data_IF_626238010902
#
_entry.id   IF_626238010902
#
_cell.length_a   1.000
_cell.length_b   1.000
_cell.length_c   1.000
_cell.angle_alpha   90.00
_cell.angle_beta   90.00
_cell.angle_gamma   90.00
#
_symmetry.space_group_name_H-M   'P 1'
#
loop_
_entity.id
_entity.type
_entity.pdbx_description
1 polymer ?
#
# COMPACT_ATOMS: atom_id res chain seq x y z
N UNK A 1 -2.12 26.79 2.65
CA UNK A 1 -2.72 26.25 3.45
C UNK A 1 -2.43 25.47 4.65
N UNK A 2 -2.22 26.34 6.29
CA UNK A 2 -1.48 25.55 6.83
C UNK A 2 -2.58 25.02 7.93
N UNK A 3 -3.84 24.29 7.56
CA UNK A 3 -4.72 24.04 8.15
C UNK A 3 -4.18 22.18 8.74
N UNK A 4 -3.93 21.36 9.67
CA UNK A 4 -3.84 19.98 9.67
C UNK A 4 -4.61 19.07 9.22
N UNK A 5 -5.78 19.58 8.36
CA UNK A 5 -6.86 19.42 8.01
C UNK A 5 -7.47 19.94 7.11
N UNK A 6 -8.23 19.50 5.89
CA UNK A 6 -9.03 20.04 5.24
C UNK A 6 -10.72 19.03 5.24
N UNK A 7 -11.60 19.88 5.59
CA UNK A 7 -12.67 19.41 5.80
C UNK A 7 -13.41 19.54 4.74
N UNK A 8 -14.05 18.22 4.60
CA UNK A 8 -14.98 17.91 3.81
C UNK A 8 -16.04 17.51 3.51
N UNK A 9 -16.82 16.91 4.55
CA UNK A 9 -18.04 16.81 4.73
C UNK A 9 -18.15 16.81 6.31
N UNK A 10 -18.22 17.52 7.50
CA UNK A 10 -18.37 17.79 8.39
C UNK A 10 -17.32 17.15 9.29
N UNK A 11 -17.31 15.87 10.16
CA UNK A 11 -16.21 15.40 10.56
C UNK A 11 -16.21 13.68 9.85
N UNK A 12 -16.99 13.80 9.22
CA UNK A 12 -16.88 12.23 8.11
C UNK A 12 -15.81 12.15 7.32
N UNK A 13 -16.09 13.51 6.20
CA UNK A 13 -15.22 13.30 5.15
C UNK A 13 -13.46 14.38 5.27
N UNK A 14 -12.67 14.14 5.53
CA UNK A 14 -11.17 15.23 5.33
C UNK A 14 -10.23 14.78 4.78
N UNK A 15 -9.13 15.41 4.13
CA UNK A 15 -8.06 15.49 3.53
C UNK A 15 -7.05 16.02 4.69
N UNK A 16 -5.95 15.29 4.70
CA UNK A 16 -4.91 15.99 5.75
C UNK A 16 -3.42 15.88 4.34
N UNK A 17 -3.24 16.07 3.64
CA UNK A 17 -2.62 15.75 2.44
C UNK A 17 -2.97 15.54 0.97
N UNK A 18 -2.12 16.66 0.14
CA UNK A 18 -2.20 16.62 -1.76
C UNK A 18 -1.00 16.97 -1.76
N UNK A 19 -0.59 15.93 -2.68
CA UNK A 19 0.90 15.98 -2.54
C UNK A 19 0.58 15.47 -4.40
N UNK A 20 2.11 15.60 -5.34
CA UNK A 20 2.71 15.59 -6.19
C UNK A 20 4.45 15.71 -6.38
N UNK A 21 5.01 14.07 -6.94
CA UNK A 21 5.89 14.15 -7.35
C UNK A 21 6.34 13.18 -8.45
N UNK A 22 7.57 13.70 -8.98
CA UNK A 22 7.70 12.32 -9.82
C UNK A 22 8.29 11.38 -9.89
N UNK A 23 8.52 10.13 -10.65
CA UNK A 23 8.89 9.02 -10.23
C UNK A 23 10.78 9.03 -9.96
N UNK A 24 11.09 9.88 -10.40
CA UNK A 24 12.40 10.68 -9.94
C UNK A 24 12.61 10.96 -8.98
N UNK A 25 11.71 11.03 -7.96
CA UNK A 25 11.83 11.81 -6.53
C UNK A 25 11.62 13.20 -6.86
N UNK A 26 11.75 13.65 -7.36
CA UNK A 26 11.13 15.31 -7.42
C UNK A 26 9.42 16.18 -6.72
N UNK A 27 9.70 16.63 -6.18
CA UNK A 27 9.07 17.02 -5.26
C UNK A 27 8.29 18.34 -5.67
N UNK A 28 7.22 17.72 -6.81
CA UNK A 28 6.29 19.26 -7.22
C UNK A 28 5.40 20.31 -6.35
N UNK A 29 4.60 19.46 -5.60
CA UNK A 29 3.84 20.17 -4.93
C UNK A 29 3.41 19.38 -3.76
N UNK A 30 3.13 19.84 -2.72
CA UNK A 30 2.39 19.31 -1.26
C UNK A 30 1.59 20.46 -0.59
N UNK A 31 0.76 20.12 -0.53
CA UNK A 31 -0.59 21.17 0.42
C UNK A 31 -0.69 21.54 1.98
N UNK A 32 0.45 20.54 2.78
CA UNK A 32 1.22 20.51 3.97
C UNK A 32 2.05 19.80 4.50
N UNK A 33 2.90 20.87 4.86
CA UNK A 33 4.51 20.41 5.43
C UNK A 33 4.72 19.62 6.07
N UNK A 34 3.77 19.22 7.13
CA UNK A 34 4.04 18.13 8.26
C UNK A 34 3.87 16.74 7.60
N UNK A 35 3.24 16.71 6.46
CA UNK A 35 2.94 15.57 5.71
C UNK A 35 3.96 15.27 4.16
N UNK A 36 4.72 16.01 4.22
CA UNK A 36 5.84 16.41 3.15
C UNK A 36 6.63 14.72 2.57
N UNK A 37 6.72 14.05 3.71
CA UNK A 37 7.28 12.97 3.78
C UNK A 37 6.58 11.91 2.98
N UNK A 38 5.27 12.09 2.43
CA UNK A 38 4.64 11.10 1.72
C UNK A 38 4.43 11.00 0.66
N UNK A 39 5.26 12.13 -0.02
CA UNK A 39 5.97 12.22 -1.30
C UNK A 39 7.02 11.53 -1.60
N UNK A 40 8.12 10.74 -0.41
CA UNK A 40 9.12 10.11 -0.50
C UNK A 40 8.91 9.08 0.02
N UNK A 41 7.92 8.46 0.87
CA UNK A 41 6.74 7.14 1.11
C UNK A 41 6.37 6.79 0.15
N UNK A 42 5.51 7.88 -1.00
CA UNK A 42 4.46 7.13 -2.26
C UNK A 42 5.87 6.95 -3.35
N UNK A 43 7.08 7.65 -3.29
CA UNK A 43 7.80 7.01 -4.27
C UNK A 43 8.85 5.55 -3.79
N UNK A 44 8.95 5.07 -2.59
CA UNK A 44 9.46 4.25 -1.94
C UNK A 44 8.24 3.01 -2.17
N UNK A 45 6.97 3.51 -1.88
CA UNK A 45 5.62 2.49 -2.27
C UNK A 45 5.75 2.11 -3.50
N UNK A 46 5.69 3.04 -4.26
CA UNK A 46 5.59 2.55 -6.12
C UNK A 46 6.50 1.72 -6.06
N UNK A 47 7.83 2.58 -6.37
CA UNK A 47 8.89 1.50 -6.55
C UNK A 47 8.69 0.00 -5.71
N UNK A 48 8.47 -0.07 -4.63
CA UNK A 48 8.46 -1.84 -3.96
C UNK A 48 7.29 -2.32 -4.23
N UNK A 49 5.79 -2.13 -4.32
CA UNK A 49 4.89 -2.59 -4.76
C UNK A 49 4.86 -2.95 -5.56
N UNK A 50 5.00 -2.38 -6.68
CA UNK A 50 4.98 -2.50 -8.41
C UNK A 50 5.89 -3.30 -8.63
N UNK A 51 7.09 -3.79 -7.74
CA UNK A 51 8.20 -4.56 -8.29
C UNK A 51 8.11 -5.78 -7.35
N UNK A 52 6.68 -6.35 -6.35
CA UNK A 52 6.72 -7.21 -5.51
C UNK A 52 5.60 -7.93 -6.30
N UNK A 53 4.13 -6.59 -6.70
CA UNK A 53 2.94 -7.45 -6.89
C UNK A 53 2.91 -7.07 -8.38
N UNK A 54 3.46 -6.78 -9.11
CA UNK A 54 3.32 -5.70 -10.84
C UNK A 54 1.95 -5.12 -10.93
N UNK A 55 2.04 -4.12 -11.87
CA UNK A 55 0.90 -3.20 -11.72
C UNK A 55 1.13 -2.17 -11.83
N UNK A 56 0.04 -1.52 -11.16
CA UNK A 56 0.07 0.27 -10.99
C UNK A 56 -0.16 0.36 -9.32
N UNK A 57 0.29 1.25 -8.53
CA UNK A 57 0.22 1.38 -7.20
C UNK A 57 -1.19 2.61 -7.52
N UNK A 58 -2.47 1.83 -6.76
CA UNK A 58 -3.65 2.21 -6.53
C UNK A 58 -4.25 3.27 -5.33
N UNK A 59 -3.54 2.22 -3.53
CA UNK A 59 -4.50 3.15 -2.56
C UNK A 59 -3.64 2.02 -1.53
N UNK A 60 -3.49 3.02 -0.54
CA UNK A 60 -3.69 2.18 1.19
C UNK A 60 -4.60 2.35 2.55
N UNK A 61 -4.67 1.41 2.87
CA UNK A 61 -5.10 1.99 4.47
C UNK A 61 -4.53 1.93 4.94
N UNK A 62 -4.41 2.89 6.28
CA UNK A 62 -3.41 3.18 7.32
C UNK A 62 -4.41 2.70 8.66
N UNK A 63 -3.67 1.97 9.62
CA UNK A 63 -4.38 2.29 10.96
C UNK A 63 -3.78 3.22 11.84
N UNK A 64 -4.52 3.91 12.60
CA UNK A 64 -3.52 4.65 13.47
C UNK A 64 -3.66 3.77 15.26
N UNK A 65 -2.76 4.06 16.04
CA UNK A 65 -2.55 3.75 17.39
C UNK A 65 -4.23 3.91 17.95
N UNK A 66 -4.81 4.62 17.56
CA UNK A 66 -6.42 4.64 18.14
C UNK A 66 -7.28 3.88 17.33
N UNK A 67 -7.19 2.93 16.41
CA UNK A 67 -7.98 2.21 15.27
C UNK A 67 -8.52 3.55 14.81
N UNK A 68 -8.61 4.12 14.52
CA UNK A 68 -8.99 5.63 13.33
C UNK A 68 -8.08 4.91 11.68
N UNK A 69 -9.65 4.36 10.85
CA UNK A 69 -8.99 4.67 9.64
C UNK A 69 -9.02 5.34 8.44
N UNK A 70 -7.09 5.31 8.41
CA UNK A 70 -7.55 6.92 6.92
C UNK A 70 -6.98 6.10 5.49
N UNK A 71 -7.01 6.76 4.50
CA UNK A 71 -6.36 5.81 3.40
C UNK A 71 -5.75 6.79 2.43
N UNK A 72 -4.78 6.53 1.98
CA UNK A 72 -3.99 7.00 0.86
C UNK A 72 -4.64 6.81 -0.85
N UNK A 73 -4.59 7.30 -1.74
CA UNK A 73 -4.81 7.22 -2.46
C UNK A 73 -3.98 7.25 -3.70
N UNK A 74 -3.44 7.34 -4.58
CA UNK A 74 -2.31 7.40 -5.87
C UNK A 74 -2.69 7.32 -7.34
N UNK A 75 -2.01 8.19 -8.06
CA UNK A 75 -2.54 7.78 -9.40
C UNK A 75 -1.25 8.28 -10.04
N UNK A 76 -0.67 7.51 -11.27
CA UNK A 76 0.11 7.79 -11.69
C UNK A 76 -0.08 8.31 -12.99
N UNK A 77 0.66 9.41 -13.91
CA UNK A 77 0.28 9.56 -15.46
C UNK A 77 1.46 10.41 -15.69
N UNK A 78 1.79 10.02 -16.93
CA UNK A 78 3.15 10.86 -17.49
C UNK A 78 3.80 10.81 -16.46
N UNK A 79 4.55 9.50 -15.81
CA UNK A 79 6.03 9.58 -14.61
C UNK A 79 5.88 10.67 -13.86
N UNK A 80 4.57 10.97 -13.02
CA UNK A 80 3.76 12.09 -11.87
C UNK A 80 3.10 11.35 -11.06
N UNK A 81 3.05 11.26 -9.67
CA UNK A 81 2.55 10.16 -9.05
C UNK A 81 1.91 11.24 -8.23
N UNK A 82 0.49 11.20 -8.82
CA UNK A 82 -0.42 12.02 -7.32
C UNK A 82 -0.77 11.83 -6.53
N UNK A 83 -0.94 12.26 -5.16
CA UNK A 83 -0.83 11.39 -3.62
C UNK A 83 -2.20 12.66 -3.16
N UNK A 84 -3.40 11.89 -2.52
CA UNK A 84 -3.98 12.41 -1.46
C UNK A 84 -4.07 11.00 0.02
N UNK A 85 -4.27 12.08 1.08
CA UNK A 85 -4.31 11.62 2.35
C UNK A 85 -5.43 11.62 3.06
N UNK A 86 -6.26 10.55 4.01
CA UNK A 86 -7.21 11.37 4.90
C UNK A 86 -8.28 10.14 4.46
N UNK A 87 -9.40 11.01 5.05
CA UNK A 87 -10.79 10.05 4.70
C UNK A 87 -11.87 11.04 4.21
N UNK A 88 -12.45 9.80 2.89
CA UNK A 88 -12.88 9.98 2.42
C UNK A 88 -13.66 8.68 1.03
N UNK A 89 -14.76 9.11 0.74
CA UNK A 89 -14.75 8.01 -0.47
C UNK A 89 -13.89 7.45 -2.10
N UNK A 90 -13.86 6.59 -2.09
CA UNK A 90 -13.03 5.96 -3.13
C UNK A 90 -12.79 6.69 -4.42
N UNK A 91 -14.35 6.60 -4.79
CA UNK A 91 -14.93 7.14 -5.52
C UNK A 91 -14.51 8.98 -6.20
N UNK A 92 -14.93 9.58 -4.75
CA UNK A 92 -14.50 10.99 -5.11
C UNK A 92 -12.88 11.70 -5.01
N UNK A 93 -11.74 10.28 -4.30
CA UNK A 93 -10.63 10.04 -3.59
C UNK A 93 -9.93 10.22 -5.41
N UNK A 94 -10.62 9.49 -6.17
CA UNK A 94 -10.40 9.33 -7.80
C UNK A 94 -10.33 10.28 -9.03
N UNK A 95 -11.69 10.63 -8.35
CA UNK A 95 -11.85 12.41 -9.16
C UNK A 95 -11.00 13.52 -8.64
N UNK A 96 -10.71 13.60 -7.09
CA UNK A 96 -9.74 14.56 -6.78
C UNK A 96 -8.25 14.25 -8.04
N UNK A 97 -7.67 13.14 -7.82
CA UNK A 97 -6.50 12.84 -8.41
C UNK A 97 -6.41 13.05 -9.78
N UNK A 98 -7.65 12.59 -10.87
CA UNK A 98 -7.91 12.60 -11.99
C UNK A 98 -7.72 14.43 -12.16
N UNK A 99 -8.36 15.29 -11.68
CA UNK A 99 -8.49 16.72 -11.36
C UNK A 99 -7.28 17.27 -11.61
N UNK A 100 -6.55 16.79 -10.09
CA UNK A 100 -4.96 17.16 -9.79
C UNK A 100 -4.35 16.53 -11.34
N UNK A 101 -4.05 15.85 -11.48
CA UNK A 101 -3.43 15.33 -12.72
C UNK A 101 -4.06 15.92 -14.02
N UNK A 102 -5.09 16.47 -14.17
CA UNK A 102 -5.45 17.20 -15.68
C UNK A 102 -4.97 18.50 -15.43
N UNK A 103 -5.41 19.43 -14.31
CA UNK A 103 -4.81 20.74 -13.88
C UNK A 103 -3.20 21.05 -13.63
N UNK A 104 -2.33 20.09 -13.76
CA UNK A 104 -1.37 19.82 -12.84
C UNK A 104 -0.42 20.02 -14.59
N UNK A 105 -1.00 18.59 -15.46
CA UNK A 105 -0.40 18.55 -16.97
C UNK A 105 -0.43 19.51 -17.55
N UNK A 106 -1.82 20.99 -17.70
CA UNK A 106 -2.33 22.06 -18.03
C UNK A 106 -1.53 23.07 -17.77
N UNK A 107 -0.29 22.97 -16.48
CA UNK A 107 0.06 24.10 -15.77
C UNK A 107 1.72 23.78 -16.55
N UNK A 108 2.28 22.49 -16.71
CA UNK A 108 3.48 22.10 -16.71
C UNK A 108 3.43 21.65 -18.41
N UNK A 109 2.75 21.63 -18.78
CA UNK A 109 2.59 21.98 -20.55
C UNK A 109 3.88 21.30 -21.11
N UNK A 110 4.42 19.98 -20.95
CA UNK A 110 5.04 19.09 -21.27
C UNK A 110 6.32 19.11 -20.98
N UNK A 111 6.64 20.10 -20.12
CA UNK A 111 8.09 20.75 -19.38
C UNK A 111 8.61 19.40 -19.04
N UNK A 112 9.93 19.32 -19.25
CA UNK A 112 10.38 18.04 -18.25
C UNK A 112 10.98 18.85 -16.55
N UNK A 113 9.68 17.86 -15.86
CA UNK A 113 9.26 18.25 -14.12
C UNK A 113 10.30 18.34 -13.75
N UNK A 114 11.56 17.40 -13.86
CA UNK A 114 12.32 16.94 -13.13
C UNK A 114 13.85 18.03 -13.45
N UNK A 115 13.96 18.88 -14.52
CA UNK A 115 14.70 19.73 -15.22
C UNK A 115 14.35 21.19 -14.63
N UNK A 116 13.24 21.51 -14.28
CA UNK A 116 12.17 22.80 -13.58
C UNK A 116 13.25 23.54 -12.80
N UNK A 117 13.64 24.97 -12.83
CA UNK A 117 14.63 25.60 -12.26
C UNK A 117 13.68 26.28 -10.71
N UNK A 118 13.99 26.60 -9.80
CA UNK A 118 13.66 26.74 -8.44
C UNK A 118 12.68 27.90 -8.46
N UNK A 119 12.81 29.03 -9.78
CA UNK A 119 11.64 30.02 -9.81
C UNK A 119 10.65 29.62 -10.72
N UNK A 120 10.55 28.25 -11.35
CA UNK A 120 9.52 27.75 -12.56
C UNK A 120 8.55 26.26 -11.27
N UNK A 121 9.29 26.15 -10.23
CA UNK A 121 8.91 25.11 -9.47
C UNK A 121 7.87 26.29 -8.35
N UNK A 122 8.38 26.78 -7.80
CA UNK A 122 7.55 28.15 -7.49
C UNK A 122 6.55 28.47 -7.92
N UNK A 123 6.96 29.19 -9.00
CA UNK A 123 5.53 29.64 -9.74
C UNK A 123 4.64 28.97 -10.06
N UNK A 124 4.82 27.18 -10.46
CA UNK A 124 3.89 26.31 -10.63
C UNK A 124 3.33 25.87 -9.33
N UNK A 125 4.12 25.19 -8.61
CA UNK A 125 3.11 25.34 -7.01
C UNK A 125 2.44 26.53 -6.81
N UNK A 126 2.47 27.88 -7.05
CA UNK A 126 1.29 28.74 -6.42
C UNK A 126 0.64 28.78 -7.27
N UNK A 127 0.73 28.44 -8.38
CA UNK A 127 -0.33 28.76 -9.43
C UNK A 127 -1.50 27.33 -9.35
N UNK A 128 -1.00 26.12 -8.60
CA UNK A 128 -1.01 25.21 -8.41
C UNK A 128 -2.44 25.08 -7.30
N UNK A 129 -1.79 26.22 -6.37
CA UNK A 129 -2.41 25.82 -4.65
C UNK A 129 -3.75 26.91 -5.24
N UNK A 130 -3.98 27.46 -6.03
CA UNK A 130 -5.31 28.34 -6.61
C UNK A 130 -6.61 26.52 -6.85
N UNK A 131 -5.42 26.43 -8.03
CA UNK A 131 -6.11 25.01 -8.73
C UNK A 131 -6.79 23.95 -7.41
N UNK A 132 -5.81 23.67 -7.01
CA UNK A 132 -6.40 22.92 -5.88
C UNK A 132 -7.56 23.03 -4.84
N UNK A 133 -7.49 24.64 -4.57
CA UNK A 133 -8.83 25.00 -3.99
C UNK A 133 -10.01 25.07 -4.73
N UNK A 134 -10.20 25.35 -6.39
CA UNK A 134 -11.19 25.00 -6.98
C UNK A 134 -11.17 23.62 -6.89
N UNK A 135 -10.55 22.74 -6.98
CA UNK A 135 -10.93 21.32 -6.98
C UNK A 135 -11.52 20.58 -6.09
N UNK A 136 -11.59 21.09 -4.78
CA UNK A 136 -11.88 21.21 -3.46
C UNK A 136 -12.60 21.65 -3.56
N UNK A 137 -13.49 22.57 -3.80
CA UNK A 137 -14.43 23.21 -4.06
C UNK A 137 -15.99 22.35 -5.11
N UNK A 138 -15.46 22.11 -5.91
CA UNK A 138 -15.92 20.56 -6.65
C UNK A 138 -16.31 19.54 -5.76
N UNK A 139 -15.41 19.01 -5.09
CA UNK A 139 -15.25 17.75 -4.16
C UNK A 139 -16.73 18.05 -3.61
N UNK A 140 -16.59 19.03 -2.69
CA UNK A 140 -17.82 20.05 -1.90
C UNK A 140 -19.28 19.66 -2.25
N UNK A 141 -19.37 20.17 -3.81
CA UNK A 141 -20.43 19.88 -4.34
C UNK A 141 -21.31 18.39 -4.92
N UNK A 142 -20.14 17.62 -5.41
CA UNK A 142 -20.04 16.19 -5.65
C UNK A 142 -20.91 15.39 -4.89
N UNK A 143 -21.55 16.41 -3.39
CA UNK A 143 -21.81 15.23 -2.57
C UNK A 143 -23.03 14.56 -2.88
N UNK A 144 -24.04 15.00 -3.31
CA UNK A 144 -25.36 14.20 -3.98
C UNK A 144 -25.21 13.39 -5.26
N UNK A 145 -23.93 12.85 -5.69
CA UNK A 145 -23.51 12.51 -7.07
C UNK A 145 -23.02 10.96 -6.64
N UNK A 146 -22.04 10.68 -5.69
CA UNK A 146 -21.13 10.09 -5.27
C UNK A 146 -21.98 8.78 -3.77
N UNK A 147 -22.35 7.72 -4.33
CA UNK A 147 -22.77 7.09 -3.19
C UNK A 147 -21.45 5.98 -2.49
N UNK A 148 -21.24 5.83 -1.44
CA UNK A 148 -20.76 4.77 -1.06
C UNK A 148 -20.71 3.27 -1.09
N UNK A 149 -21.97 3.66 -1.85
CA UNK A 149 -21.95 1.76 -2.45
C UNK A 149 -20.53 1.54 -3.42
N UNK A 150 -20.06 0.31 -2.35
CA UNK A 150 -18.43 -0.68 -2.97
C UNK A 150 -19.20 -1.40 -3.99
N UNK A 151 -18.89 -1.12 -4.76
CA UNK A 151 -19.04 -1.73 -6.33
C UNK A 151 -17.99 -3.60 -5.92
N UNK A 152 -19.34 -4.02 -5.98
CA UNK A 152 -18.68 -5.47 -5.61
C UNK A 152 -17.62 -6.17 -6.70
N UNK A 153 -16.51 -6.71 -5.72
CA UNK A 153 -15.82 -7.78 -6.96
C UNK A 153 -16.36 -8.29 -7.51
N UNK A 154 -15.99 -8.58 -8.68
CA UNK A 154 -16.28 -9.43 -9.89
C UNK A 154 -15.92 -10.85 -9.46
N UNK A 155 -14.83 -10.61 -8.41
CA UNK A 155 -14.61 -12.31 -8.30
C UNK A 155 -14.67 -12.50 -6.56
N UNK A 156 -15.32 -13.62 -6.19
CA UNK A 156 -15.54 -14.09 -4.84
C UNK A 156 -14.45 -15.51 -4.33
N UNK A 157 -12.78 -14.83 -4.90
CA UNK A 157 -12.16 -15.21 -4.32
C UNK A 157 -10.74 -14.75 -3.60
N UNK A 158 -9.97 -15.17 -3.01
CA UNK A 158 -8.79 -14.62 -2.94
C UNK A 158 -7.78 -15.24 -2.90
N UNK A 159 -6.66 -15.33 -3.72
CA UNK A 159 -5.36 -16.22 -3.56
C UNK A 159 -4.37 -15.78 -2.84
N UNK A 160 -3.34 -17.09 -2.19
CA UNK A 160 -2.83 -16.41 -1.18
C UNK A 160 -1.28 -16.76 -1.85
N UNK A 161 -0.22 -15.83 -2.34
CA UNK A 161 0.71 -16.08 -2.60
C UNK A 161 1.82 -16.15 -1.84
N UNK A 162 1.71 -15.48 -0.59
CA UNK A 162 2.99 -15.57 0.41
C UNK A 162 2.81 -15.62 1.78
N UNK A 163 2.90 -15.90 3.07
CA UNK A 163 2.61 -15.56 4.04
C UNK A 163 4.32 -15.48 4.78
N UNK A 164 4.22 -14.10 5.28
CA UNK A 164 5.41 -13.45 6.43
C UNK A 164 4.63 -13.57 7.64
N UNK A 165 5.84 -13.72 9.16
CA UNK A 165 5.28 -13.78 10.28
C UNK A 165 6.65 -13.35 10.49
N UNK A 166 6.44 -11.73 11.05
CA UNK A 166 7.73 -11.19 11.99
C UNK A 166 7.21 -10.66 13.32
N UNK A 167 8.76 -10.38 13.63
CA UNK A 167 8.49 -9.80 14.95
C UNK A 167 9.94 -8.71 15.44
N UNK A 168 9.00 -7.38 15.79
CA UNK A 168 10.22 -6.33 16.30
C UNK A 168 11.48 -6.08 14.86
N UNK A 169 11.02 -6.47 13.22
CA UNK A 169 11.39 -6.56 12.03
C UNK A 169 12.55 -7.72 12.34
N UNK A 170 12.21 -8.73 12.98
CA UNK A 170 12.89 -9.93 12.27
C UNK A 170 11.80 -10.96 11.82
N UNK A 171 12.15 -11.56 10.66
CA UNK A 171 11.12 -12.61 9.92
C UNK A 171 11.41 -13.47 10.74
N UNK A 172 10.54 -13.69 11.49
CA UNK A 172 10.52 -15.87 11.97
C UNK A 172 9.49 -16.68 10.52
N UNK A 173 8.92 -16.05 10.31
CA UNK A 173 8.30 -17.52 8.85
C UNK A 173 8.56 -16.29 7.97
N UNK A 174 8.87 -16.98 6.42
CA UNK A 174 8.66 -16.26 5.36
C UNK A 174 8.29 -17.37 4.33
N UNK A 175 7.09 -17.66 3.84
CA UNK A 175 6.60 -18.84 2.85
C UNK A 175 6.26 -18.14 1.70
N UNK A 176 6.87 -18.32 0.47
CA UNK A 176 6.69 -18.29 -0.77
C UNK A 176 5.67 -19.04 -0.79
N UNK A 177 4.53 -19.10 -1.67
CA UNK A 177 3.10 -20.01 -1.93
C UNK A 177 2.91 -19.27 -3.39
N UNK A 178 3.69 -18.89 -4.38
CA UNK A 178 3.61 -18.76 -5.65
C UNK A 178 3.75 -20.01 -6.39
N UNK A 179 3.11 -20.63 -6.42
CA UNK A 179 3.72 -21.76 -7.64
C UNK A 179 3.45 -22.01 -9.17
N UNK A 180 2.97 -20.48 -9.54
CA UNK A 180 2.43 -19.84 -10.83
C UNK A 180 3.04 -18.84 -11.51
N UNK A 181 4.65 -18.12 -11.04
CA UNK A 181 5.18 -17.34 -11.16
C UNK A 181 4.49 -16.15 -11.42
N UNK A 182 3.12 -15.87 -10.40
CA UNK A 182 1.93 -14.87 -10.47
C UNK A 182 3.42 -13.64 -10.36
N UNK A 183 3.90 -13.30 -8.94
CA UNK A 183 4.95 -12.60 -8.38
C UNK A 183 6.27 -12.01 -9.10
N UNK A 184 6.42 -10.78 -9.34
CA UNK A 184 7.55 -10.64 -10.54
C UNK A 184 8.83 -10.42 -8.82
N UNK A 185 9.32 -11.73 -8.19
CA UNK A 185 10.45 -11.28 -7.42
C UNK A 185 11.87 -11.78 -8.14
N UNK A 186 12.47 -10.67 -8.75
CA UNK A 186 13.43 -10.92 -9.29
C UNK A 186 15.13 -10.83 -7.64
N UNK A 187 15.66 -11.97 -7.86
CA UNK A 187 16.57 -12.66 -6.92
C UNK A 187 17.90 -12.03 -7.76
N UNK A 188 19.17 -11.17 -7.19
CA UNK A 188 19.97 -11.25 -7.74
C UNK A 188 21.13 -12.32 -7.71
N UNK A 189 21.90 -12.58 -8.94
CA UNK A 189 22.91 -13.79 -9.07
C UNK A 189 22.11 -15.17 -9.62
N UNK A 190 22.88 -16.10 -9.94
CA UNK A 190 23.14 -17.55 -10.46
C UNK A 190 22.47 -18.36 -9.79
N UNK A 191 21.67 -19.29 -9.34
CA UNK A 191 21.38 -20.30 -7.88
C UNK A 191 21.88 -22.21 -9.28
N UNK A 192 22.77 -22.89 -8.65
CA UNK A 192 22.50 -24.20 -9.13
C UNK A 192 21.26 -24.72 -8.20
N UNK A 193 21.32 -24.87 -7.47
CA UNK A 193 20.03 -25.48 -6.47
C UNK A 193 18.28 -24.42 -6.48
N UNK A 194 17.23 -24.31 -6.90
CA UNK A 194 16.20 -24.31 -6.97
C UNK A 194 15.46 -23.82 -5.60
N UNK A 195 16.22 -24.58 -4.35
CA UNK A 195 16.03 -24.41 -3.09
C UNK A 195 16.17 -23.54 -2.48
N UNK A 196 18.04 -23.14 -2.82
CA UNK A 196 18.36 -21.45 -2.20
C UNK A 196 17.95 -20.50 -2.91
N UNK A 197 17.62 -20.56 -4.17
CA UNK A 197 16.71 -19.75 -5.11
C UNK A 197 15.65 -19.18 -4.06
N UNK A 198 14.42 -20.23 -3.76
CA UNK A 198 13.49 -19.79 -2.83
C UNK A 198 13.84 -19.29 -1.80
N UNK A 199 14.74 -19.47 -0.99
CA UNK A 199 15.07 -19.20 0.37
C UNK A 199 15.58 -17.57 0.03
N UNK A 200 16.32 -17.37 -0.85
CA UNK A 200 16.61 -15.87 -1.42
C UNK A 200 15.14 -15.11 -1.85
N UNK A 201 14.65 -15.78 -2.36
CA UNK A 201 13.02 -14.36 -3.21
C UNK A 201 12.43 -14.63 -1.09
N UNK A 202 12.22 -15.57 -0.70
CA UNK A 202 11.70 -15.20 0.80
C UNK A 202 12.25 -14.24 1.37
N UNK A 203 13.66 -14.05 1.97
CA UNK A 203 14.25 -13.19 2.41
C UNK A 203 14.12 -11.80 1.36
N UNK A 204 14.78 -11.55 0.42
CA UNK A 204 14.02 -10.60 -0.26
C UNK A 204 12.85 -9.94 0.19
N UNK A 205 11.40 -10.46 -0.32
CA UNK A 205 10.71 -10.58 0.02
C UNK A 205 10.21 -9.64 1.74
N UNK A 206 10.85 -10.44 2.26
CA UNK A 206 10.49 -9.80 3.94
C UNK A 206 11.11 -8.99 4.17
N UNK A 207 11.96 -9.02 4.03
CA UNK A 207 12.94 -7.63 3.50
C UNK A 207 12.27 -6.48 3.57
N UNK A 208 11.65 -6.24 1.71
CA UNK A 208 11.09 -5.42 1.14
C UNK A 208 10.01 -5.19 1.97
N UNK A 209 8.67 -6.10 2.49
CA UNK A 209 7.64 -5.94 3.58
C UNK A 209 7.76 -5.26 4.69
N UNK A 210 8.94 -5.64 5.54
CA UNK A 210 9.67 -5.17 6.36
C UNK A 210 10.06 -3.64 6.40
N UNK A 211 10.56 -3.25 5.67
CA UNK A 211 10.91 -1.84 5.26
C UNK A 211 10.08 -1.18 4.65
N UNK A 212 8.64 -1.66 3.57
CA UNK A 212 7.63 -0.70 3.45
C UNK A 212 7.04 -0.80 4.92
N UNK A 213 6.71 -1.50 5.84
CA UNK A 213 5.91 -1.20 6.81
C UNK A 213 6.54 -0.27 7.88
N UNK A 214 7.85 -0.47 8.45
CA UNK A 214 8.77 0.53 9.02
C UNK A 214 8.78 1.60 8.49
N UNK A 215 8.93 2.20 7.08
CA UNK A 215 8.73 3.20 6.94
C UNK A 215 7.27 4.04 6.54
N UNK A 216 6.48 3.52 6.24
CA UNK A 216 4.92 3.87 7.08
C UNK A 216 5.13 4.29 8.05
N UNK A 217 5.21 3.56 9.24
CA UNK A 217 5.26 3.35 10.64
C UNK A 217 6.03 4.70 11.04
N UNK A 218 7.30 4.96 10.77
CA UNK A 218 8.27 5.88 11.46
C UNK A 218 7.72 7.37 10.65
N UNK A 219 7.06 7.37 9.50
CA UNK A 219 6.87 8.52 8.72
C UNK A 219 4.94 8.85 9.58
N UNK A 220 4.25 8.08 8.99
CA UNK A 220 2.86 8.08 9.46
C UNK A 220 2.39 7.77 11.39
N UNK A 221 3.26 7.41 11.83
CA UNK A 221 2.90 6.83 12.97
C UNK A 221 1.64 6.22 13.08
N UNK A 222 1.01 5.62 11.82
CA UNK A 222 -0.11 4.30 11.73
C UNK A 222 1.12 3.12 10.74
N UNK A 223 0.18 2.29 11.08
CA UNK A 223 0.46 0.96 10.22
C UNK A 223 -0.15 0.51 8.72
N UNK A 224 0.34 0.22 8.11
CA UNK A 224 -0.76 -0.14 7.13
C UNK A 224 -1.29 -1.34 7.31
N UNK A 225 -2.62 -1.10 7.05
CA UNK A 225 -3.61 -2.28 7.47
C UNK A 225 -3.42 -3.02 5.87
N UNK A 226 -3.69 -2.38 4.50
CA UNK A 226 -3.19 -2.99 3.10
C UNK A 226 -2.59 -1.90 2.13
N UNK A 227 -1.86 -2.39 1.52
CA UNK A 227 -1.70 -1.67 -0.09
C UNK A 227 -1.88 -2.63 -1.20
N UNK A 228 -2.49 -1.90 -2.12
CA UNK A 228 -3.08 -1.95 -3.18
C UNK A 228 -2.49 -1.73 -4.47
N UNK A 229 -2.22 -2.56 -5.42
CA UNK A 229 -1.58 -2.39 -6.26
C UNK A 229 -2.69 -3.02 -7.73
N UNK A 230 -2.87 -2.39 -8.63
CA UNK A 230 -4.24 -2.63 -9.60
C UNK A 230 -3.36 -3.20 -10.93
N UNK A 231 -3.89 -4.59 -11.52
CA UNK A 231 -3.21 -5.04 -12.17
C UNK A 231 -4.07 -4.79 -13.74
N UNK A 232 -5.43 -4.34 -13.05
CA UNK A 232 -6.69 -4.11 -14.54
C UNK A 232 -7.55 -3.99 -14.31
N UNK A 233 -8.81 -3.81 -14.90
CA UNK A 233 -10.52 -3.41 -14.33
C UNK A 233 -10.78 -4.70 -13.37
N UNK A 234 -10.86 -4.10 -12.18
CA UNK A 234 -11.16 -4.59 -10.84
C UNK A 234 -10.15 -5.80 -10.68
N UNK A 235 -9.10 -5.78 -11.03
CA UNK A 235 -8.01 -6.78 -10.91
C UNK A 235 -6.72 -5.99 -9.65
N UNK A 236 -7.03 -6.86 -8.46
CA UNK A 236 -5.89 -6.04 -7.40
C UNK A 236 -5.05 -6.88 -6.93
N UNK A 237 -3.57 -7.08 -6.34
CA UNK A 237 -2.95 -7.13 -5.52
C UNK A 237 -2.90 -6.79 -4.68
N UNK A 238 -2.55 -7.20 -3.75
CA UNK A 238 -2.51 -6.88 -1.97
C UNK A 238 -1.44 -7.39 -1.46
N UNK A 239 -0.61 -6.47 -0.43
CA UNK A 239 0.09 -6.70 0.44
C UNK A 239 -0.52 -6.30 2.42
N UNK A 240 -1.31 -7.38 2.47
CA UNK A 240 -1.91 -6.99 3.88
C UNK A 240 -0.90 -6.91 5.09
N UNK A 241 -1.16 -6.69 5.94
CA UNK A 241 -1.00 -6.67 7.54
C UNK A 241 -1.49 -6.79 8.55
N UNK A 242 -1.87 -7.96 9.25
CA UNK A 242 -2.31 -8.26 10.66
C UNK A 242 -1.12 -7.59 12.17
N UNK A 243 -1.40 -6.56 13.24
CA UNK A 243 -0.54 -6.63 13.94
C UNK A 243 -1.42 -7.87 15.19
N UNK A 244 -0.49 -8.29 16.05
CA UNK A 244 -0.67 -9.40 16.73
C UNK A 244 -0.37 -8.90 18.40
N UNK A 245 -0.75 -9.34 19.27
CA UNK A 245 0.44 -9.55 20.67
C UNK A 245 1.62 -9.56 20.32
N UNK A 246 2.41 -9.07 21.38
CA UNK A 246 3.33 -9.51 21.67
C UNK A 246 4.66 -9.04 20.31
N UNK A 247 4.03 -7.74 19.55
CA UNK A 247 4.97 -6.76 18.71
C UNK A 247 4.90 -7.97 16.81
N UNK A 248 4.26 -9.21 17.36
CA UNK A 248 4.07 -10.06 15.90
C UNK A 248 3.66 -9.29 14.76
N UNK A 249 3.47 -9.50 13.96
CA UNK A 249 3.24 -9.12 12.28
C UNK A 249 2.58 -9.92 11.97
N UNK A 250 1.84 -10.76 11.07
CA UNK A 250 1.50 -11.13 9.73
C UNK A 250 1.05 -10.41 8.97
N UNK A 251 2.12 -10.72 7.62
CA UNK A 251 1.96 -10.07 5.99
C UNK A 251 1.60 -11.45 5.12
N UNK A 252 0.99 -10.73 4.35
CA UNK A 252 0.49 -11.89 3.20
C UNK A 252 0.07 -10.98 1.76
N UNK A 253 0.89 -11.60 0.53
CA UNK A 253 0.53 -11.26 -0.54
C UNK A 253 -0.59 -11.92 -1.03
N UNK A 254 -1.60 -11.29 -1.88
CA UNK A 254 -3.15 -11.35 -2.60
C UNK A 254 -3.46 -11.44 -3.76
N UNK A 255 -3.68 -12.29 -4.18
CA UNK A 255 -4.45 -11.73 -5.63
C UNK A 255 -5.95 -11.65 -5.43
N UNK A 256 -6.76 -11.07 -5.64
CA UNK A 256 -8.71 -11.07 -5.90
C UNK A 256 -9.39 -10.23 -4.68
N UNK A 257 -9.76 -10.79 -4.19
CA UNK A 257 -11.59 -9.90 -3.34
C UNK A 257 -11.36 -9.91 -1.60
N UNK A 258 -10.26 -8.63 -1.79
CA UNK A 258 -9.84 -8.28 -0.28
C UNK A 258 -10.73 -8.49 0.94
N UNK A 259 -12.04 -8.36 0.35
CA UNK A 259 -13.37 -8.60 1.17
C UNK A 259 -13.02 -10.32 2.27
N UNK A 260 -12.17 -10.99 1.58
CA UNK A 260 -11.96 -12.29 2.40
C UNK A 260 -10.88 -12.42 3.01
N UNK A 261 -10.04 -11.33 3.21
CA UNK A 261 -8.66 -11.64 4.13
C UNK A 261 -9.22 -12.04 5.34
N UNK A 262 -9.78 -11.53 5.84
CA UNK A 262 -10.36 -11.95 7.56
C UNK A 262 -10.44 -13.63 7.51
N UNK A 263 -11.01 -13.94 6.40
CA UNK A 263 -10.87 -15.91 6.11
C UNK A 263 -10.16 -16.37 6.38
N UNK A 264 -8.63 -15.95 5.54
CA UNK A 264 -7.36 -16.67 5.37
C UNK A 264 -7.06 -16.23 7.00
N UNK A 265 -6.94 -15.05 7.29
CA UNK A 265 -6.20 -14.60 8.60
C UNK A 265 -6.68 -15.67 9.66
N UNK A 266 -8.36 -15.81 10.37
CA UNK A 266 -8.73 -16.78 10.84
C UNK A 266 -8.56 -17.96 10.75
N UNK A 267 -7.99 -18.97 9.78
CA UNK A 267 -7.40 -19.76 9.22
C UNK A 267 -6.27 -20.05 9.84
N UNK A 268 -5.70 -18.73 9.69
CA UNK A 268 -3.94 -19.20 9.87
C UNK A 268 -3.42 -18.90 11.43
N UNK A 269 -4.83 -18.48 12.34
CA UNK A 269 -4.41 -17.29 13.52
C UNK A 269 -4.07 -18.97 14.54
N UNK A 270 -4.93 -20.26 14.05
CA UNK A 270 -5.17 -20.96 15.30
C UNK A 270 -3.12 -21.88 15.64
N UNK A 271 -2.97 -21.76 13.76
CA UNK A 271 -1.49 -22.63 13.44
C UNK A 271 -0.73 -21.33 14.31
N UNK A 272 -0.94 -19.89 14.23
CA UNK A 272 0.49 -18.81 14.64
C UNK A 272 0.22 -18.94 16.33
N UNK A 273 -0.56 -19.07 16.53
CA UNK A 273 -1.44 -18.93 18.00
C UNK A 273 -0.42 -19.95 19.16
N UNK A 274 0.51 -20.97 18.62
CA UNK A 274 1.21 -21.86 18.97
C UNK A 274 2.62 -20.66 19.46
N UNK A 275 2.74 -19.78 18.65
CA UNK A 275 4.31 -19.27 18.49
C UNK A 275 4.06 -17.51 19.14
N UNK A 276 3.35 -17.20 18.46
CA UNK A 276 2.86 -15.25 19.10
C UNK A 276 2.40 -15.17 20.41
N UNK A 277 2.55 -16.26 21.13
CA UNK A 277 1.92 -16.32 22.78
C UNK A 277 3.09 -15.52 23.75
N UNK A 278 4.22 -15.80 23.22
CA UNK A 278 5.13 -15.15 24.18
C UNK A 278 5.84 -13.84 23.56
N UNK A 279 6.77 -12.96 23.81
CA UNK A 279 7.87 -12.21 22.94
C UNK A 279 8.57 -13.31 22.31
N UNK A 280 8.94 -12.60 20.71
CA UNK A 280 10.04 -13.55 20.48
C UNK A 280 11.80 -13.41 21.24
N UNK A 281 12.27 -14.63 21.64
CA UNK A 281 13.45 -14.41 22.06
C UNK A 281 14.78 -15.19 21.84
N UNK A 282 14.27 -14.64 20.19
CA UNK A 282 15.86 -15.26 19.24
C UNK A 282 15.55 -16.76 19.05
N UNK A 283 14.73 -17.49 19.26
CA UNK A 283 14.69 -18.94 19.34
C UNK A 283 13.72 -19.21 17.68
N UNK A 284 14.35 -19.88 16.76
CA UNK A 284 13.42 -20.08 15.34
C UNK A 284 13.02 -21.21 15.56
N UNK A 285 13.71 -22.31 16.44
CA UNK A 285 13.00 -23.62 16.19
C UNK A 285 11.36 -23.91 16.42
N UNK A 286 10.66 -22.88 17.04
CA UNK A 286 9.23 -23.13 17.01
C UNK A 286 8.42 -22.69 16.19
N UNK A 287 9.29 -21.77 15.08
CA UNK A 287 9.09 -20.99 13.72
C UNK A 287 8.73 -22.39 12.73
N UNK A 288 9.76 -22.99 12.87
CA UNK A 288 10.48 -23.80 11.59
C UNK A 288 8.91 -25.05 11.69
N UNK A 289 8.44 -25.37 13.24
CA UNK A 289 7.18 -26.24 13.03
C UNK A 289 6.10 -25.41 12.77
N UNK A 290 5.58 -24.30 13.06
CA UNK A 290 4.96 -23.47 12.30
C UNK A 290 4.84 -23.34 10.80
N UNK A 291 6.00 -23.10 9.87
CA UNK A 291 6.16 -22.91 8.70
C UNK A 291 5.95 -24.10 7.74
N UNK A 292 6.12 -25.10 8.63
CA UNK A 292 5.89 -26.89 8.10
C UNK A 292 4.32 -27.02 8.41
N UNK A 293 3.62 -26.60 9.14
CA UNK A 293 2.22 -26.28 9.43
C UNK A 293 1.50 -25.70 8.58
N UNK A 294 1.99 -24.45 8.17
CA UNK A 294 1.35 -23.38 7.23
C UNK A 294 1.14 -24.23 6.22
N UNK A 295 2.69 -24.87 5.45
CA UNK A 295 2.85 -25.76 4.32
C UNK A 295 1.92 -26.45 4.05
N UNK A 296 1.46 -27.33 4.92
CA UNK A 296 0.51 -28.68 5.03
C UNK A 296 -0.93 -27.99 4.70
N UNK A 297 -1.65 -27.27 5.45
CA UNK A 297 -2.67 -26.12 5.69
C UNK A 297 -3.07 -25.93 4.10
N UNK A 298 -1.88 -24.93 3.69
CA UNK A 298 -2.13 -24.54 2.73
C UNK A 298 -1.91 -25.34 0.55
N UNK A 299 -1.43 -26.49 1.45
CA UNK A 299 -1.54 -27.76 0.32
C UNK A 299 -2.69 -28.48 0.47
N UNK A 300 -3.98 -28.03 1.72
CA UNK A 300 -5.39 -28.38 1.13
C UNK A 300 -6.09 -27.83 0.79
N UNK A 301 -6.07 -26.86 1.08
CA UNK A 301 -6.78 -25.56 0.01
C UNK A 301 -6.33 -25.28 -1.99
N UNK A 302 -7.55 -25.68 -2.27
CA UNK A 302 -7.34 -26.03 -3.65
C UNK A 302 -7.09 -24.74 -4.25
N UNK A 303 -5.86 -24.84 -5.18
CA UNK A 303 -5.82 -23.81 -6.16
C UNK A 303 -5.14 -22.18 -5.20
N UNK A 304 -4.92 -22.54 -3.77
CA UNK A 304 -5.42 -21.39 -2.55
C UNK A 304 -6.01 -20.19 -2.86
N UNK A 305 -6.76 -20.37 -3.45
CA UNK A 305 -8.67 -19.47 -3.66
C UNK A 305 -9.21 -20.06 -2.47
N UNK A 306 -9.69 -18.77 -2.02
CA UNK A 306 -10.34 -18.60 -0.52
C UNK A 306 -11.70 -18.29 -1.16
N UNK A 307 -12.70 -18.48 -0.92
CA UNK A 307 -14.43 -18.88 -1.53
C UNK A 307 -14.94 -18.45 -0.02
#
# INVERSE_FOLDING_TARGET
MDHDVINLDGDNEYLKFCGITSIDRTQLFASNKRWLYFLELTNNLDFIATSILGGDLDKMLLISENDDEEKCQFFEKNKVIYVIFGKFPDKKGKWVLEQMAKQFSDLIRDKDVNGLSKFEKYDIEDKFKGKLIFILKEYMELQEVFSDQEIPYVEDWLRLDYVGLSSMSIGVISLLLDDEDNLDVKVPGEFEDPAEELEMKESLLTAQIEAIAANTLGNTGAYPRWIAVKLGFQNYRYLTFKKYRNDYFLSCLTEGNLRKIDKIESQLEPILNHGINTPFSGNLRPFNKLKSQIKEFMRKVITRKFT
#
